data_IF_213080598195
#
_entry.id   IF_213080598195
#
_cell.length_a   1.000
_cell.length_b   1.000
_cell.length_c   1.000
_cell.angle_alpha   90.00
_cell.angle_beta   90.00
_cell.angle_gamma   90.00
#
_symmetry.space_group_name_H-M   'P 1'
#
loop_
_entity.id
_entity.type
_entity.pdbx_description
1 polymer ?
#
# COMPACT_ATOMS: atom_id res chain seq x y z
N UNK A 1 4.12 16.79 48.03
CA UNK A 1 3.82 16.63 47.87
C UNK A 1 3.71 16.60 46.70
N UNK A 2 3.44 15.87 46.03
CA UNK A 2 3.14 15.96 46.15
C UNK A 2 3.38 15.07 45.50
N UNK A 3 4.04 15.04 45.18
CA UNK A 3 3.26 14.35 43.89
C UNK A 3 2.73 15.03 43.25
N UNK A 4 2.99 15.69 43.26
CA UNK A 4 2.18 16.34 42.51
C UNK A 4 2.30 16.57 41.27
N UNK A 5 3.49 16.11 41.01
CA UNK A 5 4.24 16.42 39.29
C UNK A 5 4.00 15.31 38.68
N UNK A 6 3.06 14.08 39.22
CA UNK A 6 2.45 12.64 38.50
C UNK A 6 1.52 13.45 37.77
N UNK A 7 0.49 14.14 38.01
CA UNK A 7 -0.94 14.21 36.92
C UNK A 7 -0.40 14.46 35.52
N UNK A 8 0.47 15.51 35.76
CA UNK A 8 0.89 16.13 34.54
C UNK A 8 1.13 15.08 33.58
N UNK A 9 2.04 14.13 34.23
CA UNK A 9 2.91 13.14 33.25
C UNK A 9 1.93 11.96 32.85
N UNK A 10 0.92 11.73 33.97
CA UNK A 10 0.50 10.80 33.51
C UNK A 10 -0.44 11.16 32.41
N UNK A 11 -1.61 12.56 32.34
CA UNK A 11 -2.02 12.72 31.38
C UNK A 11 -1.74 12.70 29.71
N UNK A 12 -0.85 12.48 29.25
CA UNK A 12 0.01 12.62 28.53
C UNK A 12 -0.10 10.80 28.15
N UNK A 13 -0.23 10.27 28.66
CA UNK A 13 -0.13 8.91 28.23
C UNK A 13 -1.68 8.58 28.07
N UNK A 14 -1.75 7.45 27.35
CA UNK A 14 -2.72 6.81 27.25
C UNK A 14 -3.54 5.98 28.48
N UNK A 15 -4.81 5.95 28.81
CA UNK A 15 -5.06 5.59 29.91
C UNK A 15 -4.77 3.36 30.21
N UNK A 16 -3.88 3.27 30.44
CA UNK A 16 -3.30 1.49 30.85
C UNK A 16 -2.32 1.16 30.01
N UNK A 17 -1.43 1.95 29.60
CA UNK A 17 -0.89 1.86 28.46
C UNK A 17 0.57 2.38 29.09
N UNK A 18 1.78 1.75 28.92
CA UNK A 18 3.11 2.61 29.52
C UNK A 18 3.73 3.03 28.45
N UNK A 19 5.08 3.68 28.90
CA UNK A 19 5.92 4.07 27.77
C UNK A 19 6.58 3.09 26.74
N UNK A 20 6.98 1.99 27.17
CA UNK A 20 7.22 1.19 26.21
C UNK A 20 6.33 0.70 25.59
N UNK A 21 5.34 0.43 25.62
CA UNK A 21 3.82 0.22 24.52
C UNK A 21 3.28 0.75 24.05
N UNK A 22 3.85 2.11 24.10
CA UNK A 22 3.50 3.37 23.26
C UNK A 22 4.82 3.39 21.74
N UNK A 23 5.84 2.99 22.26
CA UNK A 23 6.49 2.69 21.41
C UNK A 23 6.90 1.61 20.80
N UNK A 24 6.79 0.53 20.85
CA UNK A 24 6.27 -1.01 19.93
C UNK A 24 5.04 -0.27 19.00
N UNK A 25 4.10 0.87 19.80
CA UNK A 25 2.91 0.66 18.42
C UNK A 25 3.42 1.34 17.41
N UNK A 26 4.44 2.53 18.07
CA UNK A 26 4.95 3.39 16.83
C UNK A 26 5.64 2.74 15.60
N UNK A 27 6.70 2.19 16.41
CA UNK A 27 7.03 1.28 15.86
C UNK A 27 5.95 -0.11 14.75
N UNK A 28 5.73 -0.36 14.94
CA UNK A 28 4.76 -1.13 14.15
C UNK A 28 3.81 -0.68 13.22
N UNK A 29 3.56 0.67 13.89
CA UNK A 29 3.10 2.00 13.00
C UNK A 29 4.03 2.37 11.35
N UNK A 30 5.15 2.20 11.58
CA UNK A 30 6.10 2.43 10.53
C UNK A 30 6.38 1.63 9.53
N UNK A 31 6.24 0.50 10.61
CA UNK A 31 6.68 -0.99 9.56
C UNK A 31 5.43 -1.50 8.62
N UNK A 32 4.31 -1.24 9.18
CA UNK A 32 3.36 -1.51 8.38
C UNK A 32 3.36 -0.20 6.90
N UNK A 33 3.74 0.92 7.36
CA UNK A 33 3.43 2.14 6.49
C UNK A 33 5.22 1.70 5.51
N UNK A 34 5.94 1.07 5.43
CA UNK A 34 7.05 0.87 4.80
C UNK A 34 6.63 -0.65 4.27
N UNK A 35 5.45 -1.79 4.46
CA UNK A 35 5.60 -2.30 3.93
C UNK A 35 4.66 -2.11 2.70
N UNK A 36 3.78 -1.51 3.39
CA UNK A 36 2.23 -0.89 2.26
C UNK A 36 2.94 -0.45 1.41
N UNK A 37 3.97 0.97 1.82
CA UNK A 37 4.97 1.88 0.01
C UNK A 37 5.67 0.56 -0.37
N UNK A 38 6.43 -0.41 -0.01
CA UNK A 38 6.84 -1.50 -0.71
C UNK A 38 5.83 -2.60 -1.79
N UNK A 39 4.70 -2.75 -1.22
CA UNK A 39 3.65 -3.61 -2.32
C UNK A 39 3.03 -2.28 -3.56
N UNK A 40 3.03 -1.21 -2.95
CA UNK A 40 2.71 -0.53 -3.75
C UNK A 40 3.60 0.07 -5.48
N UNK A 41 4.87 -0.08 -4.28
CA UNK A 41 5.76 -0.06 -5.70
C UNK A 41 6.02 -1.43 -6.15
N UNK A 42 6.06 -2.78 -5.92
CA UNK A 42 5.82 -3.85 -6.58
C UNK A 42 4.45 -3.80 -7.46
N UNK A 43 3.45 -3.27 -6.85
CA UNK A 43 2.53 -3.70 -8.04
C UNK A 43 2.55 -1.97 -9.07
N UNK A 44 2.71 -0.97 -8.78
CA UNK A 44 2.86 -0.39 -10.02
C UNK A 44 4.06 -0.65 -10.55
N UNK A 45 4.85 -1.40 -10.45
CA UNK A 45 5.96 -1.81 -11.70
C UNK A 45 5.23 -2.97 -12.05
N UNK A 46 4.64 -3.68 -11.82
CA UNK A 46 4.02 -5.04 -12.49
C UNK A 46 2.52 -4.35 -13.56
N UNK A 47 2.15 -3.08 -12.90
CA UNK A 47 1.42 -2.74 -13.89
C UNK A 47 1.96 -2.27 -14.94
N UNK A 48 2.74 -1.30 -14.77
CA UNK A 48 3.90 -0.51 -15.69
C UNK A 48 4.56 -1.68 -16.84
N UNK A 49 4.80 -2.92 -16.66
CA UNK A 49 5.15 -4.05 -17.15
C UNK A 49 3.89 -4.93 -17.85
N UNK A 50 2.83 -4.51 -17.38
CA UNK A 50 2.17 -5.40 -18.27
C UNK A 50 1.15 -4.07 -19.31
N UNK A 51 1.16 -3.22 -18.34
CA UNK A 51 0.04 -1.91 -19.27
C UNK A 51 1.67 -1.41 -20.71
N UNK A 52 2.89 -1.51 -20.38
CA UNK A 52 3.81 -1.58 -21.60
C UNK A 52 3.93 -3.09 -22.71
N UNK A 53 3.59 -4.28 -21.76
CA UNK A 53 3.71 -5.44 -23.11
C UNK A 53 1.95 -5.57 -23.75
N UNK A 54 0.99 -5.11 -23.14
CA UNK A 54 -0.14 -4.87 -23.75
C UNK A 54 -0.01 -3.36 -24.64
N UNK A 55 0.53 -2.47 -24.70
CA UNK A 55 0.45 -1.78 -26.03
C UNK A 55 1.92 -2.18 -26.97
N UNK A 56 2.84 -2.73 -26.45
CA UNK A 56 3.38 -3.62 -27.58
C UNK A 56 2.79 -4.32 -28.49
N UNK A 57 1.62 -5.13 -28.06
CA UNK A 57 1.15 -6.51 -28.66
C UNK A 57 -0.22 -5.78 -29.35
N UNK A 58 -0.36 -4.50 -28.62
CA UNK A 58 -1.76 -3.58 -30.01
C UNK A 58 -1.02 -3.23 -31.11
N UNK A 59 0.26 -2.64 -30.81
CA UNK A 59 0.85 -2.14 -32.37
C UNK A 59 1.36 -3.11 -33.17
N UNK A 60 1.78 -4.68 -32.56
CA UNK A 60 2.28 -5.24 -33.38
C UNK A 60 0.91 -6.20 -33.91
N UNK A 61 0.20 -5.83 -33.62
CA UNK A 61 -1.30 -6.27 -34.01
C UNK A 61 -1.75 -5.94 -34.98
N UNK A 62 -2.34 -6.42 -35.63
CA UNK A 62 -3.51 -6.05 -36.96
C UNK A 62 -4.68 -5.48 -36.12
N UNK A 63 -5.18 -4.53 -37.17
CA UNK A 63 -6.46 -3.65 -36.09
C UNK A 63 -7.65 -4.60 -36.22
N UNK A 64 -7.87 -5.91 -36.83
CA UNK A 64 -9.00 -6.64 -36.65
C UNK A 64 -8.55 -7.72 -35.95
N UNK A 65 -7.54 -7.83 -35.13
CA UNK A 65 -7.13 -8.85 -34.24
C UNK A 65 -7.49 -8.63 -32.84
N UNK A 66 -8.54 -9.08 -31.69
CA UNK A 66 -8.77 -8.95 -31.08
C UNK A 66 -7.84 -10.25 -29.95
N UNK A 67 -7.17 -10.51 -29.31
CA UNK A 67 -6.53 -11.75 -28.76
C UNK A 67 -7.30 -11.79 -27.14
N UNK A 68 -7.18 -13.11 -26.95
CA UNK A 68 -7.52 -13.39 -25.42
C UNK A 68 -6.74 -12.67 -24.59
N UNK A 69 -5.40 -13.20 -24.98
CA UNK A 69 -4.30 -12.97 -24.18
C UNK A 69 -4.31 -11.30 -24.24
N UNK A 70 -4.75 -10.23 -25.06
CA UNK A 70 -4.81 -8.79 -24.63
C UNK A 70 -5.80 -8.81 -23.76
N UNK A 71 -6.69 -9.70 -23.64
CA UNK A 71 -8.18 -9.54 -22.34
C UNK A 71 -7.55 -9.87 -21.48
N UNK A 72 -6.42 -10.85 -21.62
CA UNK A 72 -5.86 -10.88 -19.92
C UNK A 72 -5.44 -10.27 -19.32
N UNK A 73 -4.79 -9.60 -20.24
CA UNK A 73 -3.53 -8.62 -19.96
C UNK A 73 -4.09 -6.87 -18.67
N UNK A 74 -5.31 -6.78 -19.99
CA UNK A 74 -6.16 -5.87 -19.55
C UNK A 74 -7.00 -5.99 -18.17
N UNK A 75 -7.28 -7.18 -18.16
CA UNK A 75 -7.98 -7.78 -16.54
C UNK A 75 -7.14 -7.53 -15.63
N UNK A 76 -5.35 -8.16 -16.00
CA UNK A 76 -4.67 -7.85 -14.67
C UNK A 76 -4.10 -6.73 -14.58
N UNK A 77 -4.28 -5.66 -15.33
CA UNK A 77 -4.42 -4.47 -15.33
C UNK A 77 -5.32 -3.80 -14.42
N UNK A 78 -6.66 -4.26 -14.32
CA UNK A 78 -7.57 -3.80 -14.04
C UNK A 78 -7.96 -4.20 -12.62
N UNK A 79 -7.28 -5.00 -11.76
CA UNK A 79 -7.11 -5.89 -10.82
C UNK A 79 -5.84 -5.06 -9.88
N UNK A 80 -5.21 -4.99 -10.53
CA UNK A 80 -3.82 -4.31 -9.86
C UNK A 80 -3.62 -3.27 -9.79
N UNK A 81 -4.60 -1.85 -10.29
CA UNK A 81 -4.82 -1.00 -10.44
C UNK A 81 -6.45 -0.55 -9.38
N UNK A 82 -7.25 -1.39 -9.00
CA UNK A 82 -7.93 -1.90 -8.01
C UNK A 82 -7.22 -2.11 -6.64
N UNK A 83 -6.30 -2.41 -6.70
CA UNK A 83 -5.45 -2.76 -5.36
C UNK A 83 -4.28 -1.96 -4.75
N UNK A 84 -3.92 -1.35 -6.01
CA UNK A 84 -3.41 0.14 -5.75
C UNK A 84 -4.20 0.95 -4.95
N UNK A 85 -5.44 1.13 -5.35
CA UNK A 85 -6.22 2.26 -5.32
C UNK A 85 -5.99 2.10 -3.87
N UNK A 86 -7.11 0.63 -3.44
CA UNK A 86 -7.44 -0.03 -2.05
C UNK A 86 -6.34 0.60 -0.93
N UNK A 87 -4.85 0.70 -1.32
CA UNK A 87 -3.87 0.35 -0.57
C UNK A 87 -3.85 1.66 -0.59
N UNK A 88 -3.75 2.77 -1.46
CA UNK A 88 -3.67 4.66 -1.27
C UNK A 88 -4.78 4.90 0.17
N UNK A 89 -6.36 4.43 -0.18
CA UNK A 89 -7.46 4.22 0.85
C UNK A 89 -7.31 4.32 1.90
N UNK A 90 -6.35 2.89 2.19
CA UNK A 90 -6.10 2.61 3.35
C UNK A 90 -5.05 3.44 4.60
#
# INVERSE_FOLDING_TARGET
MISASNPLYTDKMPPGMSQPQIMQRLEQQKLRASERQKRLEQDTDKLLALTTALKEQVNESDKNILSIDMIKKAEEIEKLAHSVKERIKS
#
